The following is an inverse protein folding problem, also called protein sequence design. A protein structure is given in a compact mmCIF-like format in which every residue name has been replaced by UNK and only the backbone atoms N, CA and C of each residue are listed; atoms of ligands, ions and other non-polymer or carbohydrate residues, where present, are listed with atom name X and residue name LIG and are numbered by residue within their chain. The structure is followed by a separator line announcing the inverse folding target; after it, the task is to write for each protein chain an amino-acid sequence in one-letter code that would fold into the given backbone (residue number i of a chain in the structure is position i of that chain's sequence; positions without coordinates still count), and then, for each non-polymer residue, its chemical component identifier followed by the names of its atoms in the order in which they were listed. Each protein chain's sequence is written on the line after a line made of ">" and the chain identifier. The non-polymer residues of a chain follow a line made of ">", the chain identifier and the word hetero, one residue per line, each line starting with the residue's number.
data_IF_567386435064
#
_entry.id   IF_567386435064
#
_cell.length_a   1.000
_cell.length_b   1.000
_cell.length_c   1.000
_cell.angle_alpha   90.00
_cell.angle_beta   90.00
_cell.angle_gamma   90.00
#
_symmetry.space_group_name_H-M   'P 1'
#
loop_
_entity.id
_entity.type
_entity.pdbx_description
1 polymer ?
#
# COMPACT_ATOMS: atom_id res chain seq x y z
N UNK A 1 -7.56 40.36 -26.34
CA UNK A 1 -7.86 39.65 -27.31
C UNK A 1 -8.34 37.94 -27.22
N UNK A 2 -9.29 38.27 -26.75
CA UNK A 2 -9.96 36.58 -25.85
C UNK A 2 -9.57 35.19 -27.16
N UNK A 3 -9.03 34.63 -26.93
CA UNK A 3 -8.96 33.45 -27.53
C UNK A 3 -9.87 32.72 -27.68
N UNK A 4 -9.76 31.77 -29.02
CA UNK A 4 -10.76 31.43 -29.65
C UNK A 4 -11.00 30.02 -28.36
N UNK A 5 -12.80 30.17 -28.01
CA UNK A 5 -13.26 29.49 -27.44
C UNK A 5 -12.35 27.90 -26.83
N UNK A 6 -11.86 27.51 -26.24
CA UNK A 6 -11.44 25.99 -26.35
C UNK A 6 -12.84 25.88 -26.02
N UNK A 7 -13.38 23.96 -27.10
CA UNK A 7 -14.56 23.31 -26.78
C UNK A 7 -13.83 22.57 -25.48
N UNK A 8 -14.95 22.92 -24.09
CA UNK A 8 -14.47 22.83 -23.18
C UNK A 8 -15.15 20.77 -23.18
N UNK A 9 -15.53 20.50 -24.19
CA UNK A 9 -16.12 19.28 -24.33
C UNK A 9 -14.83 18.23 -24.83
N UNK A 10 -14.31 18.79 -25.82
CA UNK A 10 -13.15 17.95 -26.94
C UNK A 10 -11.77 18.12 -26.16
N UNK A 11 -11.14 19.34 -25.59
CA UNK A 11 -10.30 19.47 -24.08
C UNK A 11 -10.49 18.13 -23.09
N UNK A 12 -11.87 18.31 -22.64
CA UNK A 12 -11.74 17.61 -21.42
C UNK A 12 -11.61 16.04 -21.79
N UNK A 13 -11.97 15.54 -22.93
CA UNK A 13 -12.18 13.89 -23.60
C UNK A 13 -10.55 13.70 -24.46
N UNK A 14 -9.57 14.69 -24.38
CA UNK A 14 -8.45 14.57 -24.75
C UNK A 14 -7.46 14.42 -23.42
N UNK A 15 -7.81 15.21 -22.14
CA UNK A 15 -7.26 15.37 -21.11
C UNK A 15 -7.20 13.69 -20.91
N UNK A 16 -8.68 13.33 -20.50
CA UNK A 16 -9.39 12.25 -19.81
C UNK A 16 -8.53 11.24 -20.60
N UNK A 17 -8.20 11.02 -21.40
CA UNK A 17 -7.09 10.00 -22.72
C UNK A 17 -6.19 10.10 -22.15
N UNK A 18 -5.66 10.78 -22.00
CA UNK A 18 -4.01 11.41 -21.50
C UNK A 18 -3.84 11.03 -19.91
N UNK A 19 -4.97 10.83 -18.87
CA UNK A 19 -4.99 10.45 -18.06
C UNK A 19 -4.88 9.11 -17.77
N UNK A 20 -6.04 8.22 -18.84
CA UNK A 20 -6.02 6.91 -18.79
C UNK A 20 -4.57 6.18 -19.43
N UNK A 21 -3.70 6.59 -20.31
CA UNK A 21 -2.30 6.21 -20.75
C UNK A 21 -1.58 6.61 -19.59
N UNK A 22 -1.75 7.85 -18.68
CA UNK A 22 -0.97 7.88 -17.59
C UNK A 22 -1.30 6.69 -16.20
N UNK A 23 -2.37 5.85 -16.43
CA UNK A 23 -2.64 4.76 -15.76
C UNK A 23 -1.82 3.54 -16.05
N UNK A 24 -1.71 3.66 -16.78
CA UNK A 24 -0.63 2.16 -17.40
C UNK A 24 0.43 2.68 -17.67
N UNK A 25 0.75 4.01 -17.14
CA UNK A 25 2.67 4.36 -17.67
C UNK A 25 2.36 5.54 -17.05
N UNK A 26 3.10 6.09 -16.05
CA UNK A 26 3.29 7.30 -15.20
C UNK A 26 4.18 8.78 -15.76
N UNK A 27 4.88 8.14 -17.03
CA UNK A 27 5.42 9.10 -17.86
C UNK A 27 4.64 10.45 -18.59
N UNK A 28 3.08 9.70 -18.85
CA UNK A 28 2.20 10.64 -19.70
C UNK A 28 1.27 11.69 -18.68
N UNK A 29 1.63 11.42 -17.15
CA UNK A 29 1.48 12.37 -16.41
C UNK A 29 2.08 14.28 -17.00
N UNK A 30 3.07 13.87 -16.98
CA UNK A 30 3.79 15.13 -18.14
C UNK A 30 3.29 15.57 -19.30
N UNK A 31 2.74 14.95 -20.03
CA UNK A 31 1.42 15.41 -21.07
C UNK A 31 0.80 16.17 -20.42
N UNK A 32 -0.20 15.69 -19.58
CA UNK A 32 -1.33 16.27 -19.10
C UNK A 32 -1.41 17.79 -18.42
N UNK A 33 -0.36 18.06 -17.48
CA UNK A 33 0.26 19.67 -17.16
C UNK A 33 -0.17 21.07 -18.24
N UNK A 34 0.70 20.42 -19.40
CA UNK A 34 0.54 21.43 -20.52
C UNK A 34 -1.29 21.61 -21.25
N UNK A 35 -1.82 20.48 -20.84
CA UNK A 35 -2.90 20.63 -21.65
C UNK A 35 -3.76 21.64 -20.11
N UNK A 36 -3.65 21.26 -19.02
CA UNK A 36 -4.47 21.43 -18.07
C UNK A 36 -4.26 22.80 -17.75
N UNK A 37 -2.30 23.40 -18.22
CA UNK A 37 -2.51 24.71 -18.22
C UNK A 37 -2.90 26.31 -18.83
N UNK A 38 -3.15 25.40 -20.63
CA UNK A 38 -4.19 26.06 -21.30
C UNK A 38 -5.56 26.56 -21.21
N UNK A 39 -5.97 25.32 -20.63
CA UNK A 39 -7.42 25.85 -20.13
C UNK A 39 -7.85 26.72 -18.75
N UNK A 40 -6.58 26.43 -18.16
CA UNK A 40 -6.51 27.57 -17.00
C UNK A 40 -5.81 29.01 -17.32
N UNK A 41 -5.77 29.36 -18.31
CA UNK A 41 -5.18 30.84 -18.77
C UNK A 41 -3.85 30.62 -18.59
N UNK A 42 -2.98 29.66 -19.36
CA UNK A 42 -2.04 29.46 -19.34
C UNK A 42 -0.92 29.71 -17.66
N UNK A 43 -1.72 29.04 -16.82
CA UNK A 43 -1.39 29.37 -15.37
C UNK A 43 -0.59 28.27 -14.50
N UNK A 44 1.07 28.47 -14.21
CA UNK A 44 1.43 27.36 -13.81
C UNK A 44 0.45 26.37 -13.03
N UNK A 45 0.40 24.71 -13.43
CA UNK A 45 0.53 23.80 -13.00
C UNK A 45 1.62 23.00 -12.21
N UNK A 46 1.25 22.24 -11.34
CA UNK A 46 2.23 21.59 -10.65
C UNK A 46 1.31 20.30 -9.85
N UNK A 47 2.26 18.71 -9.81
CA UNK A 47 1.95 17.92 -9.10
C UNK A 47 3.16 17.47 -8.40
N UNK A 48 2.67 18.23 -6.79
CA UNK A 48 3.46 17.97 -5.91
C UNK A 48 3.37 17.24 -4.72
N UNK A 49 4.49 16.15 -4.41
CA UNK A 49 4.78 15.22 -3.39
C UNK A 49 4.62 16.09 -1.87
N UNK A 50 4.13 15.71 -1.15
CA UNK A 50 4.07 17.24 -0.11
C UNK A 50 4.27 16.04 1.78
N UNK A 51 5.28 16.33 1.74
CA UNK A 51 5.56 15.06 3.46
C UNK A 51 5.13 16.14 4.63
N UNK A 52 4.43 15.54 5.42
CA UNK A 52 4.11 15.83 7.20
C UNK A 52 5.79 16.35 7.47
N UNK A 53 6.05 17.33 7.60
CA UNK A 53 7.43 17.65 8.63
C UNK A 53 8.85 17.08 8.05
N UNK A 54 8.42 17.19 6.63
CA UNK A 54 10.09 16.64 6.04
C UNK A 54 10.15 17.94 5.44
N UNK A 55 11.69 18.47 5.14
CA UNK A 55 12.03 19.21 4.91
C UNK A 55 12.48 19.44 3.56
N UNK A 56 11.88 19.05 3.05
CA UNK A 56 11.54 18.39 1.21
C UNK A 56 10.35 17.54 0.92
N UNK A 57 9.66 18.10 0.28
CA UNK A 57 8.48 18.55 -0.43
C UNK A 57 8.82 18.50 -2.34
N UNK A 58 9.65 17.39 -2.82
CA UNK A 58 9.81 17.41 -4.50
C UNK A 58 8.77 18.03 -5.25
N UNK A 59 8.62 19.09 -5.70
CA UNK A 59 7.64 18.70 -7.21
C UNK A 59 8.22 17.94 -8.10
N UNK A 60 7.14 16.57 -8.32
CA UNK A 60 6.74 15.53 -8.65
C UNK A 60 7.04 15.67 -10.28
N UNK A 61 5.91 16.81 -10.70
CA UNK A 61 6.30 17.10 -11.82
C UNK A 61 5.60 18.89 -12.13
N UNK A 62 6.20 19.76 -13.07
CA UNK A 62 5.38 21.20 -13.41
C UNK A 62 5.57 21.37 -14.36
N UNK A 63 4.79 22.38 -14.49
CA UNK A 63 4.38 23.07 -15.72
C UNK A 63 3.99 24.41 -15.88
N UNK A 64 4.75 25.48 -16.73
CA UNK A 64 4.91 27.38 -16.25
C UNK A 64 5.44 27.74 -15.62
N UNK A 65 5.90 27.18 -14.52
CA UNK A 65 7.39 27.31 -13.73
C UNK A 65 8.21 27.14 -14.45
N UNK A 66 9.74 28.06 -14.63
CA UNK A 66 10.88 27.92 -15.06
C UNK A 66 11.54 27.18 -13.86
N UNK A 67 12.36 26.11 -14.63
CA UNK A 67 13.16 24.90 -14.07
C UNK A 67 13.61 25.42 -12.53
N UNK A 68 14.37 26.81 -12.95
CA UNK A 68 15.18 27.62 -11.34
C UNK A 68 14.50 27.72 -10.23
N UNK A 69 12.73 28.03 -10.80
CA UNK A 69 11.63 28.17 -9.39
C UNK A 69 11.73 26.87 -8.93
N UNK A 70 11.39 25.92 -9.72
CA UNK A 70 10.54 24.66 -9.23
C UNK A 70 12.11 23.98 -8.48
N UNK A 71 13.16 24.10 -8.86
CA UNK A 71 14.46 23.71 -7.89
C UNK A 71 14.82 24.39 -6.71
N UNK A 72 14.89 25.87 -6.62
CA UNK A 72 14.81 26.71 -5.43
C UNK A 72 13.33 26.24 -4.55
N UNK A 73 12.47 25.65 -4.71
CA UNK A 73 11.63 25.53 -3.85
C UNK A 73 11.58 24.26 -3.25
N UNK A 74 12.41 23.31 -4.31
CA UNK A 74 12.29 21.64 -3.67
C UNK A 74 13.85 21.97 -2.47
N UNK A 75 14.32 22.76 -2.94
CA UNK A 75 15.40 23.19 -2.17
C UNK A 75 15.37 23.84 -0.51
N UNK A 76 14.88 25.28 -0.92
CA UNK A 76 14.37 26.61 0.06
C UNK A 76 13.33 26.38 0.27
N UNK A 77 12.52 26.84 -0.53
CA UNK A 77 10.83 27.45 -0.24
C UNK A 77 9.89 26.18 0.00
N UNK A 78 10.04 25.29 0.07
CA UNK A 78 8.86 24.31 0.29
C UNK A 78 8.57 24.64 2.03
N UNK A 79 9.93 24.44 2.85
CA UNK A 79 9.58 24.67 4.20
C UNK A 79 8.67 26.16 5.01
N UNK A 80 8.84 27.00 4.08
CA UNK A 80 8.32 28.44 4.11
C UNK A 80 6.99 28.63 3.39
N UNK A 81 6.56 27.48 2.87
CA UNK A 81 5.47 27.07 2.11
C UNK A 81 4.20 27.35 2.84
N UNK A 82 3.58 28.61 2.95
CA UNK A 82 2.48 28.72 4.10
C UNK A 82 1.02 27.87 3.80
N UNK A 83 0.78 27.60 2.53
CA UNK A 83 -0.46 26.81 2.02
C UNK A 83 -0.32 25.24 2.92
N UNK A 84 0.83 24.30 2.61
CA UNK A 84 1.42 23.45 2.63
C UNK A 84 1.14 22.71 4.07
N UNK A 85 0.80 23.24 5.27
CA UNK A 85 0.42 22.56 6.86
C UNK A 85 -0.90 22.62 6.43
N UNK A 86 -1.76 23.15 5.58
CA UNK A 86 -3.01 23.55 5.36
C UNK A 86 -3.75 22.79 4.67
N UNK A 87 -2.93 21.97 3.47
CA UNK A 87 -3.67 21.12 2.61
C UNK A 87 -3.44 19.82 3.48
N UNK A 88 -2.56 19.34 4.55
CA UNK A 88 -2.70 18.46 5.42
C UNK A 88 -3.85 18.11 6.23
N UNK A 89 -4.51 19.13 6.08
CA UNK A 89 -6.02 18.85 7.04
C UNK A 89 -6.92 19.01 6.08
N UNK A 90 -6.81 18.92 4.96
CA UNK A 90 -8.36 18.64 3.64
C UNK A 90 -8.17 17.05 3.66
N UNK A 91 -9.21 16.68 3.02
CA UNK A 91 -9.57 15.54 2.52
C UNK A 91 -9.44 15.01 1.14
N UNK A 92 -8.44 13.79 0.97
CA UNK A 92 -8.49 13.62 -0.85
C UNK A 92 -10.02 13.48 -1.29
N UNK A 93 -9.73 14.28 -2.58
CA UNK A 93 -10.98 14.06 -3.04
C UNK A 93 -11.18 15.75 -3.51
N UNK A 94 -11.61 16.27 -2.17
CA UNK A 94 -11.78 17.16 -1.64
C UNK A 94 -10.94 18.70 -2.84
N UNK A 95 -12.03 19.23 -3.89
CA UNK A 95 -11.41 20.48 -4.33
C UNK A 95 -11.48 21.90 -4.07
N UNK A 96 -10.31 22.71 -3.86
CA UNK A 96 -10.46 23.50 -3.03
C UNK A 96 -9.57 24.97 -3.36
N UNK A 97 -10.04 25.90 -3.53
CA UNK A 97 -9.23 27.79 -3.91
C UNK A 97 -8.61 27.57 -2.56
N UNK A 98 -7.47 28.37 -3.00
CA UNK A 98 -6.11 29.01 -2.21
C UNK A 98 -7.16 29.99 -1.11
N UNK A 99 -8.12 31.13 -1.85
CA UNK A 99 -8.88 32.13 -0.89
C UNK A 99 -9.51 31.19 0.35
N UNK A 100 -9.82 29.75 0.52
CA UNK A 100 -10.53 29.03 0.85
C UNK A 100 -9.47 28.74 2.12
N UNK A 101 -8.26 28.71 1.80
CA UNK A 101 -6.90 28.33 3.21
C UNK A 101 -5.91 29.43 3.61
N UNK A 102 -6.25 30.49 2.99
CA UNK A 102 -5.47 32.17 3.48
C UNK A 102 -5.91 32.69 2.74
N UNK A 103 -6.30 33.94 3.58
CA UNK A 103 -6.66 35.25 2.89
C UNK A 103 -5.40 35.84 2.08
N UNK A 104 -6.14 36.45 1.11
CA UNK A 104 -4.25 36.76 0.49
C UNK A 104 -4.04 38.37 1.07
N UNK A 105 -4.35 39.05 2.39
CA UNK A 105 -3.69 40.24 3.16
C UNK A 105 -2.61 39.53 4.05
N UNK A 106 -3.11 38.15 4.37
CA UNK A 106 -2.19 37.45 5.20
C UNK A 106 -0.96 36.60 4.20
N UNK A 107 -1.00 36.27 3.38
CA UNK A 107 0.01 35.91 1.85
C UNK A 107 0.73 36.49 1.63
N UNK A 108 0.53 38.06 1.34
CA UNK A 108 1.60 39.15 0.95
C UNK A 108 2.24 39.51 2.14
N UNK A 109 2.32 39.00 3.43
CA UNK A 109 3.05 39.43 4.14
C UNK A 109 4.52 38.49 4.76
N UNK A 110 3.96 37.12 3.96
CA UNK A 110 5.29 36.04 3.84
C UNK A 110 6.05 36.39 3.19
N UNK A 111 7.85 35.65 3.54
CA UNK A 111 8.52 35.47 2.53
C UNK A 111 8.34 34.67 1.79
N UNK A 112 7.37 33.26 1.47
CA UNK A 112 7.46 32.56 0.46
C UNK A 112 6.65 33.26 -0.47
N UNK A 113 5.83 34.48 -0.30
CA UNK A 113 5.20 35.11 -1.34
C UNK A 113 5.70 35.97 -2.22
N UNK A 114 6.90 37.19 -1.42
CA UNK A 114 7.47 38.16 -1.26
C UNK A 114 8.61 37.67 -2.36
N UNK A 115 9.67 36.60 -1.91
CA UNK A 115 10.63 35.98 -2.20
C UNK A 115 10.65 35.21 -3.46
N UNK A 116 9.98 34.10 -3.50
CA UNK A 116 9.24 32.88 -4.41
C UNK A 116 8.00 33.31 -5.41
N UNK A 117 6.67 33.42 -5.09
CA UNK A 117 5.69 33.61 -5.77
C UNK A 117 5.42 34.97 -6.62
N UNK A 118 6.31 36.14 -5.85
CA UNK A 118 5.56 37.20 -6.46
C UNK A 118 6.68 37.32 -7.74
N UNK A 119 7.77 37.17 -7.73
CA UNK A 119 8.80 37.08 -9.05
C UNK A 119 8.49 36.37 -10.38
N UNK A 120 7.66 35.43 -9.71
CA UNK A 120 7.24 34.59 -10.93
C UNK A 120 5.58 35.21 -11.94
N UNK A 121 5.76 36.41 -12.15
CA UNK A 121 4.92 37.09 -12.92
C UNK A 121 3.63 37.50 -11.84
N UNK A 122 3.59 38.02 -10.84
CA UNK A 122 3.07 38.11 -9.17
C UNK A 122 2.12 36.60 -9.31
N UNK A 123 2.25 35.36 -9.01
CA UNK A 123 1.68 34.24 -8.44
C UNK A 123 0.91 35.05 -6.85
N UNK A 124 -0.44 34.52 -7.01
CA UNK A 124 -0.95 34.84 -5.58
C UNK A 124 -1.65 33.97 -5.01
N UNK A 125 -2.74 33.25 -5.66
CA UNK A 125 -3.33 32.09 -5.31
C UNK A 125 -3.24 30.63 -6.36
N UNK A 126 -4.56 30.18 -6.27
CA UNK A 126 -4.66 28.84 -6.97
C UNK A 126 -6.07 28.08 -6.60
N UNK A 127 -5.87 26.59 -7.21
CA UNK A 127 -6.62 25.69 -6.67
C UNK A 127 -5.94 24.54 -6.85
N UNK A 128 -6.42 23.92 -6.21
CA UNK A 128 -5.65 22.57 -5.87
C UNK A 128 -6.77 21.74 -5.25
N UNK A 129 -6.50 19.81 -5.75
CA UNK A 129 -7.12 18.91 -4.95
C UNK A 129 -5.57 18.14 -3.96
N UNK A 130 -5.82 17.43 -2.84
CA UNK A 130 -5.08 16.38 -2.74
C UNK A 130 -5.47 15.16 -3.43
N UNK A 131 -5.14 14.51 -3.91
CA UNK A 131 -5.31 13.42 -4.69
C UNK A 131 -5.28 11.98 -4.06
N UNK A 132 -4.37 11.84 -3.11
CA UNK A 132 -4.07 10.85 -1.98
C UNK A 132 -2.95 11.07 -0.71
N UNK A 133 -3.32 10.86 0.45
CA UNK A 133 -2.33 10.69 1.21
C UNK A 133 -2.08 9.22 2.25
N UNK A 134 -0.71 8.59 1.91
CA UNK A 134 -0.51 7.89 2.88
C UNK A 134 -0.01 7.62 4.43
N UNK A 135 -0.05 8.95 4.82
CA UNK A 135 0.44 9.33 6.16
C UNK A 135 2.00 9.95 6.27
N UNK A 136 2.85 9.06 5.11
CA UNK A 136 4.26 10.21 4.61
C UNK A 136 4.05 10.93 4.02
N UNK A 137 3.26 10.93 2.77
CA UNK A 137 3.46 11.66 1.75
C UNK A 137 2.03 11.85 1.00
N UNK A 138 1.40 13.10 0.88
CA UNK A 138 0.20 13.22 -0.03
C UNK A 138 1.00 14.22 -1.14
N UNK A 139 -0.36 13.07 -2.21
CA UNK A 139 0.11 14.26 -3.41
C UNK A 139 -1.38 15.14 -3.66
N UNK A 140 -1.27 16.42 -4.59
CA UNK A 140 -1.12 17.54 -4.37
C UNK A 140 -1.27 17.69 -6.25
N UNK A 141 -2.05 18.03 -6.85
CA UNK A 141 -2.29 18.68 -7.91
C UNK A 141 -3.12 19.83 -7.98
N UNK A 142 -2.28 20.88 -8.30
CA UNK A 142 -2.93 22.07 -8.52
C UNK A 142 -2.41 23.44 -9.42
N UNK A 143 -2.79 24.63 -9.32
CA UNK A 143 -2.71 25.27 -10.22
C UNK A 143 -2.28 26.29 -9.77
N UNK A 144 -1.59 27.58 -10.25
CA UNK A 144 -1.18 28.41 -9.56
C UNK A 144 -1.31 29.30 -9.90
N UNK A 145 -2.22 30.33 -9.76
CA UNK A 145 -2.98 31.39 -10.71
C UNK A 145 -2.09 33.19 -10.09
N UNK A 146 -2.30 33.95 -11.20
CA UNK A 146 -1.43 35.06 -11.09
C UNK A 146 -2.36 36.26 -10.69
N UNK A 147 -1.98 37.29 -9.45
CA UNK A 147 -3.12 38.08 -9.27
C UNK A 147 -4.12 38.80 -10.03
N UNK A 148 -3.54 38.96 -10.88
CA UNK A 148 -4.42 39.27 -12.28
C UNK A 148 -6.06 38.31 -12.49
N UNK A 149 -6.89 39.00 -12.01
CA UNK A 149 -8.09 38.35 -12.43
C UNK A 149 -8.31 36.84 -11.48
N UNK A 150 -7.59 37.45 -9.61
CA UNK A 150 -7.65 36.16 -9.46
C UNK A 150 -8.30 34.99 -8.57
N UNK A 151 -9.83 35.90 -7.96
CA UNK A 151 -11.04 35.17 -7.96
C UNK A 151 -11.55 34.26 -9.13
N UNK A 152 -11.48 35.35 -10.48
CA UNK A 152 -11.72 33.97 -11.69
C UNK A 152 -10.98 32.84 -12.41
N UNK A 153 -10.01 32.92 -11.80
CA UNK A 153 -8.93 32.42 -12.67
C UNK A 153 -8.70 31.05 -11.61
N UNK A 154 -8.40 31.13 -10.10
CA UNK A 154 -9.00 30.17 -8.96
C UNK A 154 -10.16 29.51 -9.64
N UNK A 155 -11.72 30.13 -9.50
CA UNK A 155 -12.83 29.54 -10.07
C UNK A 155 -12.61 29.04 -11.11
N UNK A 156 -12.14 29.26 -12.74
CA UNK A 156 -11.67 28.17 -13.63
C UNK A 156 -10.80 27.38 -12.92
N UNK A 157 -9.88 27.18 -12.38
CA UNK A 157 -8.70 26.34 -11.91
C UNK A 157 -9.75 25.20 -11.53
N UNK A 158 -10.71 25.65 -10.03
CA UNK A 158 -11.32 24.19 -9.39
C UNK A 158 -12.50 23.43 -10.25
N UNK A 159 -13.14 24.58 -11.12
CA UNK A 159 -13.89 24.04 -12.18
C UNK A 159 -13.36 22.60 -12.91
N UNK A 160 -12.06 22.87 -13.36
CA UNK A 160 -11.20 21.77 -14.29
C UNK A 160 -11.33 20.91 -13.72
N UNK A 161 -10.20 21.36 -12.32
CA UNK A 161 -9.92 20.11 -11.69
C UNK A 161 -10.90 18.81 -11.15
N UNK A 162 -12.29 19.67 -10.30
CA UNK A 162 -12.82 19.01 -10.45
C UNK A 162 -13.55 18.00 -11.48
N UNK A 163 -13.39 18.63 -12.89
CA UNK A 163 -13.84 17.83 -13.87
C UNK A 163 -12.90 16.52 -14.26
N UNK A 164 -11.77 16.68 -14.05
CA UNK A 164 -10.60 15.80 -14.56
C UNK A 164 -10.94 14.79 -13.11
N UNK A 165 -10.66 15.47 -11.61
CA UNK A 165 -10.59 14.26 -10.74
C UNK A 165 -11.37 13.13 -10.65
N UNK A 166 -12.60 12.88 -11.52
CA UNK A 166 -12.85 11.40 -11.33
C UNK A 166 -11.87 10.48 -12.26
N UNK A 167 -11.55 11.02 -13.03
CA UNK A 167 -11.05 9.87 -14.10
C UNK A 167 -9.75 9.80 -13.66
N UNK A 168 -8.85 11.00 -12.83
CA UNK A 168 -7.66 10.55 -12.07
C UNK A 168 -8.20 9.56 -10.82
N UNK A 169 -9.02 9.66 -10.44
CA UNK A 169 -8.98 8.82 -9.41
C UNK A 169 -9.18 7.43 -9.66
N UNK A 170 -10.18 7.23 -11.19
CA UNK A 170 -10.45 6.13 -12.14
C UNK A 170 -9.28 5.31 -12.12
N UNK A 171 -8.18 6.18 -13.35
CA UNK A 171 -6.65 5.89 -13.26
C UNK A 171 -5.77 5.42 -11.81
N UNK A 172 -6.01 6.06 -10.50
CA UNK A 172 -5.57 5.47 -9.51
C UNK A 172 -5.98 4.05 -9.04
N UNK A 173 -6.91 3.90 -9.37
CA UNK A 173 -7.63 2.46 -9.30
C UNK A 173 -6.96 1.33 -9.98
N UNK A 174 -6.66 1.81 -11.42
CA UNK A 174 -6.28 0.89 -12.56
C UNK A 174 -4.73 0.74 -12.05
N UNK A 175 -3.91 2.00 -11.88
CA UNK A 175 -3.09 1.58 -11.12
C UNK A 175 -2.38 0.86 -10.23
N UNK A 176 -3.32 0.50 -8.93
CA UNK A 176 -3.24 -0.21 -7.75
C UNK A 176 -3.58 -1.32 -8.13
N UNK A 177 -4.44 -1.58 -9.06
CA UNK A 177 -4.66 -3.45 -9.63
C UNK A 177 -3.80 -3.84 -10.40
N UNK A 178 -2.72 -3.19 -11.26
CA UNK A 178 -1.71 -3.16 -12.06
C UNK A 178 -0.89 -3.70 -10.86
N UNK A 179 -0.33 -2.55 -10.05
CA UNK A 179 0.87 -2.54 -9.12
C UNK A 179 0.53 -3.69 -8.35
N UNK A 180 -0.90 -4.68 -7.68
CA UNK A 180 -1.09 -5.19 -7.10
C UNK A 180 -0.46 -7.03 -7.71
N UNK A 181 -0.86 -6.67 -9.01
CA UNK A 181 -0.56 -8.05 -9.71
C UNK A 181 1.20 -8.09 -10.16
N UNK A 182 1.55 -7.07 -9.93
CA UNK A 182 3.44 -7.21 -10.47
C UNK A 182 3.28 -7.61 -9.03
N UNK A 183 2.92 -7.30 -7.18
CA UNK A 183 3.33 -7.80 -6.47
C UNK A 183 3.46 -9.63 -6.72
N UNK A 184 2.18 -9.78 -6.44
CA UNK A 184 2.23 -11.32 -6.59
C UNK A 184 3.10 -11.82 -7.57
N UNK A 185 3.31 -11.00 -8.79
CA UNK A 185 4.63 -11.95 -10.00
C UNK A 185 5.38 -11.72 -9.32
N UNK A 186 6.19 -10.92 -8.36
CA UNK A 186 7.12 -10.78 -7.64
C UNK A 186 7.11 -11.69 -6.50
N UNK A 187 6.19 -11.61 -5.87
CA UNK A 187 6.26 -13.05 -4.52
C UNK A 187 6.46 -14.16 -5.21
N UNK A 188 5.47 -14.54 -6.50
CA UNK A 188 5.89 -15.91 -7.02
C UNK A 188 7.19 -16.41 -7.81
N UNK A 189 7.77 -15.27 -8.45
CA UNK A 189 9.51 -15.44 -8.82
C UNK A 189 10.18 -15.53 -7.43
N UNK A 190 10.23 -14.91 -6.24
CA UNK A 190 10.82 -15.20 -5.27
C UNK A 190 10.65 -17.00 -4.41
N UNK A 191 9.70 -17.18 -5.39
CA UNK A 191 9.38 -19.35 -4.59
C UNK A 191 8.21 -18.68 -3.41
N UNK A 192 7.58 -17.62 -3.21
CA UNK A 192 6.89 -17.44 -2.11
C UNK A 192 5.41 -17.76 -2.48
N UNK A 193 4.18 -18.17 -1.48
CA UNK A 193 3.10 -19.04 -1.93
C UNK A 193 2.03 -18.09 -2.47
N UNK A 194 2.22 -17.07 -3.34
CA UNK A 194 1.45 -16.24 -3.70
C UNK A 194 -0.05 -16.27 -3.99
N UNK A 195 -0.48 -17.75 -3.83
CA UNK A 195 -1.70 -18.35 -4.43
C UNK A 195 -3.20 -18.00 -3.54
N UNK A 196 -2.76 -17.24 -2.64
CA UNK A 196 -3.25 -16.94 -1.23
C UNK A 196 -3.12 -16.13 -0.09
N UNK A 197 -1.54 -16.05 -0.09
CA UNK A 197 -0.94 -14.44 0.91
C UNK A 197 -1.37 -13.42 0.78
N UNK A 198 -1.92 -12.99 1.99
CA UNK A 198 -1.49 -11.43 2.08
C UNK A 198 -0.15 -10.85 2.04
N UNK A 199 0.01 -9.92 0.83
CA UNK A 199 1.22 -8.83 0.83
C UNK A 199 1.21 -8.10 0.87
N UNK A 200 1.83 -6.96 1.51
CA UNK A 200 2.18 -5.76 1.77
C UNK A 200 3.55 -5.30 1.30
N UNK A 201 3.40 -3.92 0.92
CA UNK A 201 5.64 -3.39 0.64
C UNK A 201 5.37 -2.39 1.75
N UNK A 202 5.94 -1.98 2.79
CA UNK A 202 6.45 -1.72 3.64
C UNK A 202 7.61 -0.76 3.66
N UNK A 203 7.29 0.78 3.94
CA UNK A 203 8.25 1.71 4.11
C UNK A 203 9.08 1.03 5.59
N UNK A 204 10.30 1.88 5.59
CA UNK A 204 11.24 1.92 7.06
C UNK A 204 10.44 2.62 7.83
N UNK A 205 9.51 3.36 8.23
CA UNK A 205 8.62 3.72 9.12
C UNK A 205 7.23 2.79 9.15
N UNK A 206 7.18 1.71 8.63
CA UNK A 206 5.84 1.18 8.83
C UNK A 206 4.66 1.72 7.54
N UNK A 207 4.77 2.32 6.75
CA UNK A 207 3.66 2.73 6.32
C UNK A 207 3.43 2.00 5.50
N UNK A 208 2.00 1.57 5.24
CA UNK A 208 2.00 0.90 3.91
C UNK A 208 2.30 1.73 2.53
N UNK A 209 2.59 1.28 1.63
CA UNK A 209 2.89 1.61 0.39
C UNK A 209 2.39 1.01 -0.58
N UNK A 210 2.00 -0.53 -0.69
CA UNK A 210 1.27 -1.04 -1.64
C UNK A 210 0.89 -2.37 -0.69
N UNK A 211 -0.57 -3.00 -1.66
CA UNK A 211 -0.44 -3.99 -0.84
C UNK A 211 -1.53 -5.25 -1.80
N UNK A 212 -1.93 -6.44 -2.41
CA UNK A 212 -2.74 -7.30 -3.45
C UNK A 212 -4.13 -7.07 -2.53
N UNK A 213 -4.74 -7.62 -3.17
CA UNK A 213 -6.18 -8.05 -2.79
C UNK A 213 -6.53 -8.89 -1.76
N UNK A 214 -5.71 -9.96 -1.71
CA UNK A 214 -6.12 -10.51 -0.46
C UNK A 214 -5.82 -9.69 0.92
N UNK A 215 -4.11 -9.25 0.87
CA UNK A 215 -4.08 -8.20 2.07
C UNK A 215 -4.99 -7.02 2.21
N UNK A 216 -5.78 -6.61 1.05
CA UNK A 216 -6.52 -5.44 1.59
C UNK A 216 -8.04 -6.17 2.35
N UNK A 217 -8.62 -7.32 1.75
CA UNK A 217 -9.34 -7.86 2.40
C UNK A 217 -9.41 -8.21 3.72
N UNK A 218 -7.78 -8.99 4.06
CA UNK A 218 -7.53 -9.34 5.56
C UNK A 218 -7.34 -7.28 6.68
N UNK A 219 -7.56 -6.67 6.39
CA UNK A 219 -7.59 -4.65 6.54
C UNK A 219 -8.94 -5.13 6.76
N UNK A 220 -9.94 -5.47 6.09
CA UNK A 220 -11.22 -4.83 6.36
C UNK A 220 -12.05 -5.58 6.63
N UNK A 221 -11.67 -7.05 7.06
CA UNK A 221 -12.08 -7.87 7.40
C UNK A 221 -12.06 -7.09 9.62
N UNK A 222 -10.91 -6.78 9.54
CA UNK A 222 -10.66 -6.37 11.19
C UNK A 222 -10.04 -7.63 12.10
N UNK A 223 -10.61 -8.95 11.66
CA UNK A 223 -10.12 -9.87 12.46
C UNK A 223 -8.82 -10.71 12.00
N UNK A 224 -8.07 -10.14 10.87
CA UNK A 224 -6.62 -10.78 10.50
C UNK A 224 -5.42 -10.05 11.66
N UNK A 225 -4.54 -10.66 11.52
CA UNK A 225 -3.40 -10.32 12.26
C UNK A 225 -2.71 -8.80 12.02
N UNK A 226 -2.81 -8.47 11.25
CA UNK A 226 -2.70 -7.32 10.79
C UNK A 226 -3.46 -6.22 10.81
N UNK A 227 -3.39 -4.84 10.85
CA UNK A 227 -4.13 -3.77 10.91
C UNK A 227 -3.49 -2.78 10.28
N UNK A 228 -4.45 -1.56 10.34
CA UNK A 228 -3.79 -0.04 9.86
C UNK A 228 -3.94 0.43 11.34
N UNK A 229 -2.78 1.28 11.52
CA UNK A 229 -2.90 2.00 12.53
C UNK A 229 -2.54 3.39 11.95
N UNK A 230 -3.17 4.56 12.75
CA UNK A 230 -3.34 5.99 12.59
C UNK A 230 -1.87 6.60 11.47
N UNK A 231 -2.09 6.83 9.84
CA UNK A 231 -0.75 7.35 9.32
C UNK A 231 -0.48 6.15 8.57
N UNK A 232 -1.81 5.37 8.38
CA UNK A 232 -1.18 4.36 7.20
C UNK A 232 -0.46 3.71 7.79
N UNK A 233 0.02 3.21 8.77
CA UNK A 233 0.92 2.67 9.54
C UNK A 233 0.75 1.15 9.68
N UNK A 234 1.37 0.27 9.54
CA UNK A 234 1.14 -1.25 9.62
C UNK A 234 1.55 -1.65 11.05
N UNK A 235 0.32 -1.88 12.14
CA UNK A 235 0.13 -2.77 13.42
C UNK A 235 0.11 -4.28 13.28
N UNK A 236 1.21 -4.76 14.34
CA UNK A 236 0.61 -6.09 14.64
C UNK A 236 -0.21 -6.57 15.89
N UNK A 237 -1.08 -7.17 15.48
CA UNK A 237 -2.50 -7.45 16.69
C UNK A 237 -1.39 -7.90 17.91
N UNK A 238 -0.45 -8.54 18.11
CA UNK A 238 0.44 -9.30 19.21
C UNK A 238 2.04 -8.13 19.13
N UNK A 239 2.40 -7.65 20.03
CA UNK A 239 2.67 -6.73 20.62
C UNK A 239 4.55 -7.17 20.18
N UNK A 240 4.18 -8.47 21.04
CA UNK A 240 5.84 -9.06 21.17
C UNK A 240 5.99 -9.49 19.42
N UNK A 241 5.34 -9.59 18.43
CA UNK A 241 5.63 -9.72 16.88
C UNK A 241 6.58 -8.51 16.47
N UNK A 242 5.91 -7.44 16.89
CA UNK A 242 6.75 -6.38 16.08
C UNK A 242 7.90 -5.88 16.45
N UNK A 243 8.64 -6.49 17.45
CA UNK A 243 9.95 -6.66 16.88
C UNK A 243 10.75 -7.21 15.85
N UNK A 244 9.78 -8.49 15.07
CA UNK A 244 10.27 -9.17 13.83
C UNK A 244 10.14 -8.29 12.72
N UNK A 245 9.19 -7.35 12.80
CA UNK A 245 9.19 -6.33 11.71
C UNK A 245 10.35 -5.36 11.70
N UNK A 246 10.71 -4.63 12.86
CA UNK A 246 11.92 -3.69 12.93
C UNK A 246 12.79 -4.29 12.43
N UNK A 247 13.40 -5.77 13.16
CA UNK A 247 14.56 -6.41 12.83
C UNK A 247 14.82 -6.63 11.25
N UNK A 248 13.68 -6.79 10.33
CA UNK A 248 13.58 -6.81 9.18
C UNK A 248 13.81 -5.55 8.69
N UNK A 249 13.24 -4.50 8.72
CA UNK A 249 13.78 -2.80 8.97
C UNK A 249 15.01 -2.77 8.92
N UNK A 250 15.81 -3.11 9.78
CA UNK A 250 16.93 -2.69 10.60
C UNK A 250 18.14 -3.48 10.07
N UNK A 251 17.97 -5.06 9.16
CA UNK A 251 18.19 -5.85 8.17
C UNK A 251 18.53 -5.27 7.17
N UNK A 252 17.59 -4.72 6.35
CA UNK A 252 17.93 -3.76 5.39
C UNK A 252 19.19 -2.63 5.32
N UNK A 253 18.94 -1.90 6.32
CA UNK A 253 19.76 -1.17 6.35
C UNK A 253 21.18 -1.16 6.63
N UNK A 254 21.32 -2.25 7.35
CA UNK A 254 22.97 -3.24 7.41
C UNK A 254 23.31 -3.82 6.23
N UNK A 255 22.42 -4.01 4.62
CA UNK A 255 22.86 -4.88 4.01
C UNK A 255 22.90 -6.67 4.36
N UNK A 256 22.43 -7.26 5.58
CA UNK A 256 22.89 -8.31 6.13
C UNK A 256 21.91 -9.30 5.43
N UNK A 257 22.42 -10.33 4.64
CA UNK A 257 21.92 -11.58 4.24
C UNK A 257 21.21 -12.52 5.45
N UNK A 258 19.99 -11.95 6.02
CA UNK A 258 19.57 -13.36 7.21
C UNK A 258 18.29 -13.72 6.03
N UNK A 259 18.14 -15.43 6.24
CA UNK A 259 17.15 -15.74 6.18
C UNK A 259 15.75 -14.92 6.58
N UNK A 260 14.70 -14.52 5.86
CA UNK A 260 13.61 -14.22 6.28
C UNK A 260 12.54 -15.47 7.10
N UNK A 261 13.09 -15.91 8.54
CA UNK A 261 12.58 -16.87 8.39
C UNK A 261 10.86 -17.02 8.72
N UNK A 262 10.00 -17.75 8.94
CA UNK A 262 8.82 -17.63 9.36
C UNK A 262 8.49 -17.01 10.93
N UNK A 263 8.03 -16.60 11.49
CA UNK A 263 6.92 -16.17 12.41
C UNK A 263 5.73 -16.35 12.32
N UNK A 264 5.43 -16.83 13.75
CA UNK A 264 3.73 -17.01 13.92
C UNK A 264 3.19 -15.41 14.32
N UNK A 265 1.84 -15.24 13.62
CA UNK A 265 0.71 -14.66 14.13
C UNK A 265 -0.34 -14.88 14.69
N UNK A 266 -1.27 -14.10 15.64
CA UNK A 266 -2.90 -14.48 16.20
C UNK A 266 -3.53 -13.34 14.86
N UNK A 267 -4.79 -13.90 14.63
CA UNK A 267 -5.67 -13.32 14.69
C UNK A 267 -6.76 -13.01 15.50
N UNK A 268 -8.08 -12.68 15.14
CA UNK A 268 -9.13 -13.20 15.74
C UNK A 268 -9.69 -14.77 16.24
N UNK A 269 -10.40 -14.55 17.34
CA UNK A 269 -10.62 -16.30 17.24
C UNK A 269 -9.72 -16.78 17.58
N UNK A 270 -9.11 -16.79 17.55
CA UNK A 270 -7.31 -18.21 17.91
C UNK A 270 -7.06 -18.69 16.67
N UNK A 271 -7.17 -18.05 15.24
CA UNK A 271 -7.05 -17.94 13.84
C UNK A 271 -5.35 -17.83 13.76
N UNK A 272 -4.50 -19.03 13.52
CA UNK A 272 -3.09 -18.66 13.03
C UNK A 272 -2.88 -18.38 11.61
N UNK A 273 -1.84 -17.29 11.93
CA UNK A 273 -1.03 -16.95 10.37
C UNK A 273 0.23 -16.93 10.51
N UNK A 274 1.22 -17.30 9.61
CA UNK A 274 2.45 -17.20 9.59
C UNK A 274 3.00 -16.16 8.32
N UNK A 275 3.74 -15.52 8.70
CA UNK A 275 4.23 -13.81 8.13
C UNK A 275 5.67 -14.19 8.13
N UNK A 276 6.27 -13.46 6.97
CA UNK A 276 8.04 -13.52 6.42
C UNK A 276 7.81 -12.03 6.39
N UNK A 277 8.66 -11.33 6.66
CA UNK A 277 9.22 -10.23 6.49
C UNK A 277 10.58 -10.16 5.61
N UNK A 278 10.84 -9.93 4.07
CA UNK A 278 11.65 -9.79 3.31
C UNK A 278 12.29 -8.73 3.59
N UNK A 279 13.54 -8.32 4.19
CA UNK A 279 13.99 -6.91 3.26
C UNK A 279 14.20 -7.20 1.73
N UNK A 280 14.04 -5.61 1.26
CA UNK A 280 14.29 -5.18 0.14
C UNK A 280 14.84 -4.49 -0.28
N UNK A 281 16.46 -5.25 -1.65
CA UNK A 281 17.08 -4.02 -2.15
C UNK A 281 16.45 -3.39 -3.09
N UNK A 282 17.60 -2.06 -3.04
CA UNK A 282 17.06 -1.14 -4.25
C UNK A 282 16.37 -1.64 -5.30
N UNK A 283 16.72 -2.76 -5.95
CA UNK A 283 16.73 -2.67 -7.15
C UNK A 283 15.06 -3.26 -6.98
N UNK A 284 14.64 -4.78 -6.12
CA UNK A 284 13.27 -4.73 -5.64
C UNK A 284 12.71 -4.18 -5.25
N UNK A 285 12.90 -3.10 -4.21
CA UNK A 285 12.02 -2.03 -3.85
C UNK A 285 11.90 -0.97 -4.86
N UNK A 286 12.16 -0.97 -6.19
CA UNK A 286 12.06 0.04 -7.22
C UNK A 286 11.03 -0.77 -8.34
N UNK A 287 10.79 -2.47 -7.97
CA UNK A 287 9.74 -3.15 -9.18
C UNK A 287 8.86 -3.00 -7.71
N UNK A 288 8.57 -3.14 -6.65
CA UNK A 288 7.65 -3.36 -6.41
C UNK A 288 7.15 -2.22 -5.51
N UNK A 289 7.86 -1.18 -5.88
CA UNK A 289 7.09 0.15 -5.27
C UNK A 289 6.28 0.92 -6.09
N UNK A 290 5.03 1.45 -5.59
CA UNK A 290 4.36 1.78 -6.36
C UNK A 290 4.55 3.17 -7.28
N UNK A 291 4.70 3.50 -8.73
CA UNK A 291 5.05 4.00 -9.63
C UNK A 291 3.78 5.42 -9.15
N UNK A 292 3.36 6.41 -7.82
CA UNK A 292 2.66 7.24 -7.89
C UNK A 292 3.48 8.38 -8.31
N UNK A 293 2.27 8.62 -9.94
CA UNK A 293 2.81 9.77 -10.66
C UNK A 293 4.14 10.58 -11.15
N UNK A 294 5.34 9.20 -10.94
CA UNK A 294 6.44 9.71 -11.07
C UNK A 294 7.35 9.70 -10.51
N UNK A 295 6.70 9.76 -8.79
CA UNK A 295 7.24 9.53 -7.56
C UNK A 295 7.41 7.61 -7.18
N UNK A 296 8.55 7.45 -6.73
CA UNK A 296 8.82 6.02 -6.38
C UNK A 296 8.69 6.80 -4.59
N UNK A 297 7.79 5.82 -3.60
CA UNK A 297 8.65 6.09 -2.06
C UNK A 297 9.39 5.08 -2.14
N UNK A 298 10.43 5.16 -1.07
CA UNK A 298 11.52 4.18 -0.82
C UNK A 298 10.47 3.07 -0.29
N UNK A 299 10.59 1.61 -0.60
CA UNK A 299 10.30 0.24 0.08
C UNK A 299 11.25 0.20 1.02
N UNK A 300 11.28 -0.97 2.08
CA UNK A 300 11.98 -1.56 2.97
C UNK A 300 11.96 -2.80 3.13
N UNK A 301 10.61 -3.07 3.11
CA UNK A 301 10.17 -4.74 3.72
C UNK A 301 9.01 -4.68 2.66
N UNK A 302 9.21 -6.46 2.44
CA UNK A 302 7.56 -6.78 2.01
C UNK A 302 7.60 -8.07 2.89
N UNK A 303 6.35 -7.77 3.43
CA UNK A 303 5.63 -8.53 4.30
C UNK A 303 4.74 -9.57 3.77
N UNK A 304 4.47 -10.82 4.08
CA UNK A 304 4.05 -11.59 3.32
C UNK A 304 3.25 -12.35 4.32
N UNK A 305 1.64 -12.91 4.82
CA UNK A 305 1.14 -12.87 5.57
C UNK A 305 0.41 -14.29 4.66
N UNK A 306 0.19 -15.28 5.59
CA UNK A 306 -0.64 -16.56 5.19
C UNK A 306 -1.30 -17.32 6.30
N UNK A 307 -2.68 -17.07 6.17
CA UNK A 307 -3.47 -18.46 7.16
C UNK A 307 -2.75 -19.89 7.01
N UNK A 308 -2.16 -19.70 8.64
CA UNK A 308 -1.31 -20.93 8.75
C UNK A 308 -2.49 -22.40 8.98
N UNK A 309 -2.32 -23.25 7.64
CA UNK A 309 -2.98 -24.15 7.57
C UNK A 309 -2.26 -25.29 9.08
N UNK A 310 -2.45 -25.22 10.01
CA UNK A 310 -1.32 -25.40 11.54
C UNK A 310 -2.23 -26.45 11.34
N UNK A 311 -0.93 -27.46 11.30
CA UNK A 311 -0.61 -28.74 11.57
C UNK A 311 -0.82 -28.78 13.19
N UNK A 312 -0.64 -27.36 14.02
CA UNK A 312 -0.94 -27.36 15.58
C UNK A 312 -2.24 -26.86 15.47
N UNK A 313 -3.12 -26.22 14.37
CA UNK A 313 -4.48 -25.93 14.78
C UNK A 313 -5.38 -27.25 14.40
N UNK A 314 -4.95 -28.23 13.90
CA UNK A 314 -5.48 -29.50 13.16
C UNK A 314 -5.37 -30.33 14.59
N UNK A 315 -4.01 -30.15 15.11
CA UNK A 315 -3.52 -31.36 16.36
C UNK A 315 -4.60 -30.71 17.82
N UNK A 316 -4.58 -29.11 17.39
CA UNK A 316 -5.39 -28.64 18.84
C UNK A 316 -7.03 -29.31 18.40
N UNK A 317 -7.27 -29.18 17.34
CA UNK A 317 -8.97 -29.02 16.88
C UNK A 317 -8.99 -30.74 17.23
N UNK A 318 -8.32 -31.82 16.52
CA UNK A 318 -8.63 -33.06 16.57
C UNK A 318 -8.25 -33.67 18.83
N UNK A 319 -7.72 -32.36 19.08
CA UNK A 319 -7.45 -33.18 20.44
C UNK A 319 -8.61 -32.50 21.45
N UNK A 320 -9.10 -31.56 20.89
CA UNK A 320 -10.52 -30.94 22.00
C UNK A 320 -11.61 -31.72 21.51
N UNK A 321 -11.57 -31.97 19.94
CA UNK A 321 -13.05 -32.64 19.14
C UNK A 321 -13.26 -34.21 20.02
N UNK A 322 -11.71 -34.53 20.27
CA UNK A 322 -12.18 -36.32 20.08
C UNK A 322 -11.40 -36.69 21.19
N UNK A 323 -10.79 -36.02 22.10
CA UNK A 323 -9.25 -36.02 22.94
C UNK A 323 -8.33 -37.17 23.01
N UNK A 324 -7.99 -36.85 21.13
CA UNK A 324 -6.63 -37.55 20.93
C UNK A 324 -5.63 -36.93 21.90
N UNK A 325 -4.02 -37.42 22.14
CA UNK A 325 -3.27 -37.61 22.37
C UNK A 325 -2.15 -37.01 21.68
N UNK A 326 -1.11 -35.93 21.90
CA UNK A 326 -0.18 -35.84 21.00
C UNK A 326 0.37 -37.10 20.61
N UNK A 327 0.81 -37.83 20.92
CA UNK A 327 1.01 -39.08 20.06
C UNK A 327 -0.13 -39.73 19.03
N UNK A 328 -1.37 -39.64 19.24
CA UNK A 328 -2.46 -40.38 18.61
C UNK A 328 -2.43 -39.50 17.54
N UNK A 329 -2.38 -38.04 17.77
CA UNK A 329 -2.60 -36.99 16.52
C UNK A 329 -1.42 -37.00 15.50
N UNK A 330 -0.10 -37.41 15.80
CA UNK A 330 1.26 -37.54 15.15
C UNK A 330 0.98 -38.98 14.05
N UNK A 331 0.34 -39.83 14.67
CA UNK A 331 -0.22 -41.04 13.49
C UNK A 331 -1.67 -41.09 12.87
N UNK A 332 -2.25 -39.97 13.40
CA UNK A 332 -3.56 -39.64 12.28
C UNK A 332 -3.28 -38.65 11.59
N UNK A 333 -2.00 -37.69 11.61
CA UNK A 333 -1.70 -36.71 10.45
C UNK A 333 -0.84 -37.64 9.54
N UNK A 334 0.22 -38.22 9.99
CA UNK A 334 0.79 -39.03 9.12
C UNK A 334 -0.01 -40.16 8.45
N UNK A 335 -1.06 -40.95 9.12
CA UNK A 335 -2.05 -41.44 8.20
C UNK A 335 -2.47 -40.75 7.20
N UNK A 336 -3.15 -39.59 7.22
CA UNK A 336 -3.85 -38.45 6.50
C UNK A 336 -2.83 -38.02 5.34
N UNK A 337 -1.61 -38.21 5.08
CA UNK A 337 -0.45 -37.96 4.36
C UNK A 337 -0.24 -39.06 3.97
N UNK A 338 -0.23 -39.90 3.92
CA UNK A 338 -0.15 -41.31 3.24
C UNK A 338 0.67 -41.80 3.53
N UNK A 339 1.17 -42.34 4.54
CA UNK A 339 2.74 -42.63 5.26
C UNK A 339 1.78 -44.34 5.69
N UNK A 340 2.34 -45.14 5.19
CA UNK A 340 2.51 -46.48 5.78
C UNK A 340 2.13 -46.56 7.37
N UNK A 341 2.33 -47.75 7.89
CA UNK A 341 2.35 -47.90 9.25
C UNK A 341 3.98 -48.61 9.49
N UNK A 342 4.75 -48.90 8.84
CA UNK A 342 5.76 -49.34 9.23
C UNK A 342 6.66 -48.16 8.63
N UNK A 343 6.60 -47.49 7.75
CA UNK A 343 6.87 -45.92 7.85
C UNK A 343 7.02 -44.86 9.01
N UNK A 344 5.82 -44.98 9.41
CA UNK A 344 5.36 -44.15 10.65
C UNK A 344 6.14 -44.77 12.29
N UNK A 345 6.54 -46.09 12.19
CA UNK A 345 7.47 -46.87 13.01
C UNK A 345 8.79 -46.41 12.86
N UNK A 346 9.17 -46.46 11.61
CA UNK A 346 10.31 -46.15 11.70
C UNK A 346 11.05 -44.51 12.13
N UNK A 347 9.63 -44.04 11.70
CA UNK A 347 10.01 -42.61 11.84
C UNK A 347 10.13 -41.78 12.89
N UNK A 348 9.49 -42.77 14.10
CA UNK A 348 8.94 -42.34 15.35
C UNK A 348 10.16 -43.02 15.87
N UNK A 349 10.83 -44.09 15.92
CA UNK A 349 11.80 -45.43 16.46
C UNK A 349 11.34 -45.99 17.43
N UNK A 350 9.79 -46.35 17.08
CA UNK A 350 8.56 -47.43 18.09
C UNK A 350 8.17 -48.55 17.03
N UNK A 351 7.54 -49.67 17.90
CA UNK A 351 7.47 -50.93 17.38
C UNK A 351 6.58 -50.51 16.67
N UNK A 352 6.25 -51.43 15.30
CA UNK A 352 4.96 -51.31 14.72
C UNK A 352 3.96 -51.94 15.62
N UNK A 353 3.83 -53.26 16.57
CA UNK A 353 3.00 -52.87 17.46
C UNK A 353 2.46 -51.67 18.40
N UNK A 354 2.95 -50.75 18.68
CA UNK A 354 2.93 -49.58 19.63
C UNK A 354 2.47 -48.78 18.12
N UNK A 355 2.38 -48.76 17.17
CA UNK A 355 2.13 -47.58 16.41
C UNK A 355 0.53 -48.27 15.89
N UNK A 356 -0.02 -49.50 15.96
CA UNK A 356 -1.16 -50.35 15.82
C UNK A 356 -1.82 -49.93 17.17
N UNK A 357 -1.42 -50.04 17.95
CA UNK A 357 -2.05 -49.63 19.67
C UNK A 357 -2.51 -48.73 19.44
N UNK A 358 -1.54 -47.21 19.18
CA UNK A 358 -2.26 -46.00 19.09
C UNK A 358 -3.11 -45.72 18.28
N UNK A 359 -3.06 -46.14 16.93
CA UNK A 359 -3.54 -46.29 15.79
C UNK A 359 -5.45 -46.80 16.24
N UNK A 360 -5.10 -48.15 16.62
CA UNK A 360 -6.62 -48.52 17.64
C UNK A 360 -7.17 -47.41 18.52
N UNK A 361 -6.53 -47.15 19.77
CA UNK A 361 -6.54 -46.26 20.25
C UNK A 361 -7.90 -44.77 19.42
N UNK A 362 -6.68 -43.84 18.51
CA UNK A 362 -7.40 -43.15 17.83
C UNK A 362 -8.44 -43.67 17.16
N UNK A 363 -8.91 -44.45 16.34
CA UNK A 363 -9.81 -44.86 15.62
C UNK A 363 -10.77 -45.17 16.38
N UNK A 364 -10.84 -45.77 17.95
CA UNK A 364 -12.13 -45.75 19.29
C UNK A 364 -12.55 -44.00 19.02
N UNK A 365 -11.26 -43.87 19.66
CA UNK A 365 -11.82 -41.73 20.04
C UNK A 365 -12.33 -40.95 18.99
N UNK A 366 -12.06 -41.54 17.63
CA UNK A 366 -13.04 -40.70 16.45
C UNK A 366 -13.95 -41.51 15.89
N UNK A 367 -14.54 -42.36 16.54
CA UNK A 367 -15.65 -43.55 15.93
C UNK A 367 -15.18 -43.89 14.50
N UNK A 368 -13.93 -44.07 13.95
CA UNK A 368 -14.10 -44.43 12.94
C UNK A 368 -13.43 -46.08 12.53
N UNK A 369 -13.92 -46.56 11.59
CA UNK A 369 -13.71 -48.09 11.16
C UNK A 369 -12.44 -48.48 10.56
N UNK A 370 -12.32 -47.43 9.42
CA UNK A 370 -11.44 -48.04 8.47
C UNK A 370 -10.13 -46.61 8.45
N UNK A 371 -8.77 -46.97 8.05
CA UNK A 371 -7.70 -45.98 7.63
C UNK A 371 -8.12 -44.75 7.30
N UNK A 372 -8.68 -44.95 5.88
CA UNK A 372 -9.38 -44.45 5.08
C UNK A 372 -10.62 -43.33 5.80
N UNK A 373 -11.06 -43.29 6.72
CA UNK A 373 -12.14 -42.86 7.46
C UNK A 373 -11.63 -42.08 7.80
N UNK A 374 -10.48 -42.40 9.03
CA UNK A 374 -9.87 -41.69 9.51
C UNK A 374 -8.97 -40.45 8.79
N UNK A 375 -8.47 -40.75 7.66
CA UNK A 375 -7.66 -39.39 6.57
C UNK A 375 -8.78 -38.77 6.28
N UNK A 376 -9.97 -39.32 5.78
CA UNK A 376 -11.02 -38.21 5.51
C UNK A 376 -11.80 -37.46 6.45
N UNK A 377 -11.79 -37.98 8.04
CA UNK A 377 -12.38 -37.27 9.05
C UNK A 377 -11.03 -36.30 9.12
N UNK A 378 -9.93 -36.53 9.20
CA UNK A 378 -8.83 -35.13 9.36
C UNK A 378 -9.16 -34.63 8.20
N UNK A 379 -9.16 -34.68 6.78
CA UNK A 379 -9.31 -33.83 5.32
C UNK A 379 -10.42 -32.91 5.73
N UNK A 380 -11.86 -33.30 6.70
CA UNK A 380 -13.02 -32.54 7.12
C UNK A 380 -12.53 -31.76 7.58
N UNK A 381 -11.46 -32.15 9.22
CA UNK A 381 -11.05 -31.34 10.09
C UNK A 381 -10.01 -29.90 9.24
N UNK A 382 -9.27 -30.32 8.52
CA UNK A 382 -8.43 -29.54 7.71
C UNK A 382 -9.21 -28.26 6.73
N UNK A 383 -10.64 -28.78 6.46
CA UNK A 383 -11.28 -28.13 5.44
C UNK A 383 -12.55 -26.82 6.58
N UNK A 384 -12.81 -27.66 7.84
CA UNK A 384 -13.32 -26.61 8.83
C UNK A 384 -12.91 -25.91 9.83
#
# INVERSE_FOLDING_TARGET
>A
MSRPGIDSSAALAEMSMTIFKASLDPQYWSDLLPKLSEVCDDNPVSLLACSPGSAQAPVVISHGLEDSYAESYGENYNRLNCWAPRFSQRRPGEVFKIANVMETRDLVRTEFYNDWLKPQDNLSGGAGVILTANGETAFCLGTTVRFRNLEKNEEIAAQWIGKLLPFVLQAQQVSRALDGLKLESFAARQNLNAGGAAIFVISAKRTLLQMNDVAHEMLEQLDGPVHLLPGNRIGMREMSVEDHLDIAIATEQRGLDRLALPFPLRGANNSFFSARAIPLDAASAAEVSPNWFGHRPPAAVLLIVERAVSTLGISHRLTERFGLTKSEVDIVDRIAGGSTLEQIAEARQASIHTVRSQLKSAMGKTGTRRQADLATLVERVRRA
#
